data_IF_899548097894
#
_entry.id   IF_899548097894
#
_cell.length_a   1.000
_cell.length_b   1.000
_cell.length_c   1.000
_cell.angle_alpha   90.00
_cell.angle_beta   90.00
_cell.angle_gamma   90.00
#
_symmetry.space_group_name_H-M   'P 1'
#
loop_
_entity.id
_entity.type
_entity.pdbx_description
1 polymer ?
#
# COMPACT_ATOMS: atom_id res chain seq x y z
N UNK A 1 -4.82 9.84 -2.82
CA UNK A 1 -3.81 9.30 -1.72
C UNK A 1 -4.23 7.74 -2.13
N UNK A 2 -3.46 6.56 -1.84
CA UNK A 2 -3.26 5.75 -2.10
C UNK A 2 -2.80 5.07 -0.10
N UNK A 3 -3.36 4.74 0.18
CA UNK A 3 -3.17 4.13 1.70
C UNK A 3 -3.15 2.70 1.71
N UNK A 4 -1.78 2.34 2.48
CA UNK A 4 -1.51 1.17 2.67
C UNK A 4 -1.61 0.69 4.54
N UNK A 5 -2.13 -0.32 4.08
CA UNK A 5 -2.47 -0.77 6.14
C UNK A 5 -1.15 -1.09 6.92
N UNK A 6 -0.72 -0.54 7.96
CA UNK A 6 0.22 -0.84 8.98
C UNK A 6 1.20 -2.40 8.75
N UNK A 7 0.39 -3.40 8.18
CA UNK A 7 0.72 -4.74 8.31
C UNK A 7 1.44 -5.25 7.46
N UNK A 8 1.41 -4.25 6.46
CA UNK A 8 2.62 -3.97 4.93
C UNK A 8 3.25 -3.24 5.15
N UNK A 9 3.70 -2.83 6.14
CA UNK A 9 4.88 -1.54 6.34
C UNK A 9 6.15 -1.92 5.96
N UNK A 10 6.43 -3.08 6.52
CA UNK A 10 7.84 -4.12 6.36
C UNK A 10 8.04 -4.53 5.24
N UNK A 11 6.76 -4.87 4.07
CA UNK A 11 7.02 -5.25 2.77
C UNK A 11 7.14 -4.00 1.93
N UNK A 12 6.29 -2.87 2.25
CA UNK A 12 6.51 -1.30 1.59
C UNK A 12 8.00 -0.86 1.52
N UNK A 13 8.35 -0.35 2.74
CA UNK A 13 9.78 -0.49 3.32
C UNK A 13 10.88 -0.78 2.65
N UNK A 14 10.79 -2.62 2.47
CA UNK A 14 12.08 -3.68 1.48
C UNK A 14 11.49 -3.17 -0.03
N UNK A 15 10.58 -2.20 -0.18
CA UNK A 15 10.24 -2.06 -1.36
C UNK A 15 10.61 -0.93 -1.88
N UNK A 16 10.83 0.00 -0.71
CA UNK A 16 10.87 1.74 -1.43
C UNK A 16 11.76 2.06 -2.35
N UNK A 17 12.92 1.47 -3.16
CA UNK A 17 14.08 1.48 -3.48
C UNK A 17 13.17 1.60 -4.96
N UNK A 18 11.78 1.08 -4.83
CA UNK A 18 11.11 1.24 -6.22
C UNK A 18 10.21 2.62 -6.66
N UNK A 19 10.63 3.27 -5.59
CA UNK A 19 9.77 4.39 -5.62
C UNK A 19 10.14 5.68 -5.32
N UNK A 20 10.12 6.74 -5.65
CA UNK A 20 10.78 7.92 -5.80
C UNK A 20 10.67 8.57 -3.90
N UNK A 21 10.97 9.10 -3.21
CA UNK A 21 11.13 9.20 -2.09
C UNK A 21 9.89 10.22 -1.52
N UNK A 22 9.08 11.04 -2.18
CA UNK A 22 7.99 11.68 -2.46
C UNK A 22 6.72 10.85 -2.54
N UNK A 23 7.10 9.61 -3.02
CA UNK A 23 5.72 9.11 -3.41
C UNK A 23 5.42 8.26 -1.71
N UNK A 24 6.21 8.44 -0.91
CA UNK A 24 6.02 7.59 0.27
C UNK A 24 6.37 8.42 1.67
N UNK A 25 4.65 8.67 2.39
CA UNK A 25 4.57 8.78 3.67
C UNK A 25 3.92 8.33 4.59
N UNK A 26 3.89 8.70 5.97
CA UNK A 26 2.93 8.47 6.80
C UNK A 26 2.07 9.24 6.58
N UNK A 27 0.31 9.00 6.72
CA UNK A 27 -0.14 10.13 6.68
C UNK A 27 -0.90 9.78 8.21
N UNK A 28 -1.02 10.42 9.02
CA UNK A 28 -2.23 10.60 10.19
C UNK A 28 -2.94 11.83 10.20
N UNK A 29 -4.25 11.12 10.16
CA UNK A 29 -5.58 12.32 10.12
C UNK A 29 -6.25 12.40 10.96
N UNK A 30 -6.33 13.73 11.73
CA UNK A 30 -7.13 14.12 13.07
C UNK A 30 -7.85 14.70 13.03
N UNK A 31 -8.99 14.22 13.86
CA UNK A 31 -9.99 15.25 13.96
C UNK A 31 -9.83 16.04 15.35
N UNK A 32 -10.12 17.44 15.19
CA UNK A 32 -10.06 18.12 16.13
C UNK A 32 -11.23 18.28 16.61
N UNK A 33 -11.15 18.92 18.06
CA UNK A 33 -12.34 19.12 18.99
C UNK A 33 -13.53 19.86 18.39
N UNK A 34 -13.24 20.86 17.09
CA UNK A 34 -14.34 21.52 16.17
C UNK A 34 -14.57 20.71 15.21
N UNK A 35 -14.57 19.57 15.56
CA UNK A 35 -14.50 18.40 14.03
C UNK A 35 -13.73 18.77 12.82
N UNK A 36 -13.00 19.84 12.71
CA UNK A 36 -12.15 20.12 11.15
C UNK A 36 -10.82 18.70 11.01
N UNK A 37 -10.95 18.45 10.34
CA UNK A 37 -9.78 17.38 9.66
C UNK A 37 -8.52 17.76 9.60
N UNK A 38 -7.53 17.55 10.29
CA UNK A 38 -6.10 17.95 10.24
C UNK A 38 -5.24 16.93 9.72
N UNK A 39 -4.49 16.88 8.65
CA UNK A 39 -3.70 15.56 8.05
C UNK A 39 -2.32 16.01 8.35
N UNK A 40 -1.33 14.80 9.41
CA UNK A 40 0.14 15.37 9.33
C UNK A 40 0.65 14.00 8.51
N UNK A 41 1.78 14.91 8.03
CA UNK A 41 2.98 13.95 6.69
C UNK A 41 3.93 13.86 7.46
N UNK A 42 4.39 12.62 7.48
CA UNK A 42 5.87 12.43 7.63
C UNK A 42 6.79 11.66 6.84
N UNK A 43 7.75 12.15 6.15
CA UNK A 43 8.12 11.86 5.11
C UNK A 43 9.22 10.44 5.08
N UNK A 44 9.42 9.45 4.03
CA UNK A 44 10.33 8.62 4.31
C UNK A 44 11.80 9.06 4.02
N UNK A 45 12.54 8.21 4.49
CA UNK A 45 12.22 7.13 5.97
C UNK A 45 12.25 7.63 7.22
N UNK A 46 11.64 9.04 7.74
CA UNK A 46 11.55 9.38 8.97
C UNK A 46 10.77 9.06 10.18
N UNK A 47 9.17 8.68 9.12
CA UNK A 47 8.61 7.66 9.71
C UNK A 47 8.58 6.44 10.19
N UNK A 48 9.29 5.69 9.69
CA UNK A 48 9.92 4.31 9.85
C UNK A 48 10.03 3.78 10.87
N UNK A 49 9.74 2.87 11.67
CA UNK A 49 9.75 2.58 13.46
C UNK A 49 11.14 1.42 12.80
N UNK A 50 11.78 1.55 13.79
CA UNK A 50 13.19 0.45 14.12
C UNK A 50 13.09 -0.98 13.79
N UNK A 51 11.09 -1.42 14.56
CA UNK A 51 10.66 -2.56 14.56
C UNK A 51 10.65 -3.03 12.96
N UNK A 52 10.30 -2.37 12.00
CA UNK A 52 9.51 -2.56 10.74
C UNK A 52 10.79 -2.72 9.55
N UNK A 53 11.53 -1.63 10.45
CA UNK A 53 12.91 -1.60 9.40
C UNK A 53 13.34 -3.00 9.17
N UNK A 54 13.74 -3.76 10.36
CA UNK A 54 14.55 -5.12 10.84
C UNK A 54 13.76 -5.88 10.45
N UNK A 55 12.29 -5.67 10.06
CA UNK A 55 11.61 -6.79 9.46
C UNK A 55 11.80 -6.75 7.92
N UNK A 56 11.99 -5.36 8.10
CA UNK A 56 12.25 -4.98 5.96
C UNK A 56 13.63 -5.97 5.36
N UNK A 57 14.58 -5.43 6.22
CA UNK A 57 16.00 -5.59 6.22
C UNK A 57 16.06 -7.44 5.82
N UNK A 58 15.10 -8.18 6.83
CA UNK A 58 15.05 -9.99 6.75
C UNK A 58 14.24 -10.13 5.49
N UNK A 59 13.42 -9.23 4.95
CA UNK A 59 12.45 -10.39 3.77
C UNK A 59 13.25 -9.89 2.78
N UNK A 60 13.16 -10.86 1.60
CA UNK A 60 13.56 -11.09 0.30
C UNK A 60 12.63 -9.86 -0.08
N UNK A 61 12.92 -9.56 -1.62
CA UNK A 61 11.83 -8.85 -2.66
C UNK A 61 10.74 -9.41 -3.15
N UNK A 62 10.81 -10.92 -3.35
CA UNK A 62 10.08 -12.08 -3.75
C UNK A 62 8.86 -11.95 -3.04
N UNK A 63 9.23 -12.30 -1.35
CA UNK A 63 8.19 -11.99 -0.07
C UNK A 63 7.55 -11.26 0.13
N UNK A 64 7.79 -9.73 -0.01
CA UNK A 64 7.97 -8.79 -0.24
C UNK A 64 6.78 -8.24 -1.34
N UNK A 65 6.84 -8.36 -2.73
CA UNK A 65 5.65 -8.32 -3.26
C UNK A 65 4.50 -9.52 -2.89
N UNK A 66 5.34 -10.41 -2.55
CA UNK A 66 3.73 -11.72 -2.63
C UNK A 66 3.09 -11.35 -0.92
N UNK A 67 3.43 -9.94 -0.22
CA UNK A 67 2.71 -10.22 1.06
C UNK A 67 1.66 -9.17 0.30
N UNK A 68 1.74 -8.35 -0.07
CA UNK A 68 0.46 -7.62 -1.27
C UNK A 68 -0.75 -8.54 -2.01
N UNK A 69 -0.05 -9.56 -2.86
CA UNK A 69 -1.10 -10.80 -3.14
C UNK A 69 -1.74 -11.47 -2.80
N UNK A 70 -1.18 -11.68 -0.90
CA UNK A 70 -2.34 -11.82 -0.36
C UNK A 70 -3.07 -11.42 0.26
N UNK A 71 -3.28 -10.11 0.09
CA UNK A 71 -4.88 -9.49 0.24
C UNK A 71 -5.65 -9.33 -0.86
N UNK A 72 -5.26 -9.96 -2.08
CA UNK A 72 -6.39 -10.58 -3.26
C UNK A 72 -6.62 -10.84 -2.99
N UNK A 73 -8.25 -11.35 -2.76
CA UNK A 73 -8.96 -12.30 -2.60
C UNK A 73 -8.97 -13.35 -3.99
N UNK A 74 -7.94 -14.81 -3.67
CA UNK A 74 -8.61 -15.36 -5.41
C UNK A 74 -9.44 -15.34 -5.70
N UNK A 75 -9.32 -15.14 -7.27
CA UNK A 75 -10.33 -14.39 -7.92
C UNK A 75 -11.42 -15.74 -7.50
N UNK A 76 -13.00 -15.35 -6.88
CA UNK A 76 -13.94 -16.08 -6.88
C UNK A 76 -14.55 -15.58 -8.06
N UNK A 77 -15.36 -16.62 -8.48
CA UNK A 77 -16.28 -16.25 -10.29
C UNK A 77 -16.49 -15.10 -10.64
N UNK A 78 -16.92 -14.40 -9.40
CA UNK A 78 -16.95 -12.57 -9.25
C UNK A 78 -16.43 -11.95 -9.88
N UNK A 79 -14.54 -12.39 -9.47
CA UNK A 79 -13.69 -11.74 -9.95
C UNK A 79 -13.16 -11.43 -11.65
N UNK A 80 -14.33 -12.55 -12.00
CA UNK A 80 -13.74 -13.46 -13.19
C UNK A 80 -14.79 -12.62 -14.08
N UNK A 81 -15.66 -12.45 -13.53
CA UNK A 81 -17.10 -11.66 -14.33
C UNK A 81 -16.56 -10.34 -14.12
N UNK A 82 -16.24 -9.80 -13.44
CA UNK A 82 -15.74 -8.12 -13.43
C UNK A 82 -14.92 -7.79 -14.33
N UNK A 83 -13.63 -8.66 -14.56
CA UNK A 83 -12.06 -8.64 -15.36
C UNK A 83 -13.12 -8.49 -16.64
N UNK A 84 -13.81 -9.75 -16.91
CA UNK A 84 -13.83 -10.34 -18.40
C UNK A 84 -15.04 -8.84 -18.61
N UNK A 85 -16.11 -8.37 -17.74
CA UNK A 85 -16.89 -6.86 -18.63
C UNK A 85 -16.17 -6.09 -18.88
N UNK A 86 -14.90 -5.66 -18.01
CA UNK A 86 -14.21 -4.44 -18.18
C UNK A 86 -13.46 -4.60 -19.45
N UNK A 87 -12.96 -5.77 -19.89
CA UNK A 87 -12.12 -6.08 -21.14
C UNK A 87 -12.91 -5.77 -22.40
N UNK A 88 -14.28 -6.47 -21.95
CA UNK A 88 -15.26 -5.85 -23.48
C UNK A 88 -15.34 -4.88 -23.54
N UNK A 89 -15.49 -4.00 -22.65
CA UNK A 89 -16.13 -2.27 -22.73
C UNK A 89 -14.86 -1.80 -23.31
N UNK A 90 -13.45 -2.39 -23.34
CA UNK A 90 -12.12 -1.46 -23.85
C UNK A 90 -11.80 -1.95 -25.04
N UNK A 91 -12.44 -2.34 -25.95
CA UNK A 91 -12.55 -2.79 -27.17
C UNK A 91 -13.97 -2.50 -28.01
N UNK A 92 -14.24 -1.20 -27.99
CA UNK A 92 -15.44 -1.13 -28.99
C UNK A 92 -15.05 -1.50 -30.24
N UNK A 93 -15.52 -2.84 -31.44
CA UNK A 93 -15.23 -2.85 -32.13
C UNK A 93 -15.61 -1.91 -33.11
#
# INVERSE_FOLDING_TARGET
>A
MTLVHRRLWPALVRLADRFAPEQLAQVREEHTTSGRHVSHEVPFPDWVPAAVLKQARKMGEKKALAAFGAWLSPAGPAGEKLRSSWLSSRNPT
#
